data_IF_934063873086
#
_entry.id   IF_934063873086
#
_cell.length_a   1.000
_cell.length_b   1.000
_cell.length_c   1.000
_cell.angle_alpha   90.00
_cell.angle_beta   90.00
_cell.angle_gamma   90.00
#
_symmetry.space_group_name_H-M   'P 1'
#
loop_
_entity.id
_entity.type
_entity.pdbx_description
1 polymer ?
#
# COMPACT_ATOMS: atom_id res chain seq x y z
N UNK A 1 -0.95 27.81 26.03
CA UNK A 1 0.43 28.13 25.26
C UNK A 1 0.99 27.20 25.54
N UNK A 2 1.65 26.39 24.43
CA UNK A 2 2.51 25.37 24.81
C UNK A 2 4.02 24.98 24.98
N UNK A 3 4.08 26.73 25.37
CA UNK A 3 5.57 26.91 25.19
C UNK A 3 6.74 26.49 23.58
N UNK A 4 7.44 25.64 24.36
CA UNK A 4 8.46 25.47 23.33
C UNK A 4 8.22 24.63 22.12
N UNK A 5 6.79 24.31 21.89
CA UNK A 5 5.67 23.41 21.17
C UNK A 5 4.81 24.40 20.58
N UNK A 6 4.72 25.89 20.89
CA UNK A 6 3.78 26.64 20.38
C UNK A 6 3.94 27.27 19.10
N UNK A 7 4.93 27.27 18.41
CA UNK A 7 5.68 27.87 17.00
C UNK A 7 5.06 26.57 16.29
N UNK A 8 5.32 25.24 16.71
CA UNK A 8 4.87 24.01 15.54
C UNK A 8 3.63 23.90 15.71
N UNK A 9 2.73 24.29 16.74
CA UNK A 9 1.52 24.03 17.17
C UNK A 9 0.52 24.77 15.92
N UNK A 10 1.20 26.33 15.88
CA UNK A 10 0.68 27.03 14.62
C UNK A 10 0.65 26.95 13.40
N UNK A 11 1.82 26.35 13.18
CA UNK A 11 1.81 25.56 11.96
C UNK A 11 1.39 24.44 11.38
N UNK A 12 1.25 23.42 12.63
CA UNK A 12 0.05 21.80 12.80
C UNK A 12 -1.58 22.88 12.27
N UNK A 13 -1.42 24.05 12.48
CA UNK A 13 -2.86 24.50 12.69
C UNK A 13 -2.86 24.94 11.02
N UNK A 14 -2.45 25.47 10.49
CA UNK A 14 -2.06 26.23 9.00
C UNK A 14 -2.00 25.18 8.09
N UNK A 15 -1.66 24.37 8.67
CA UNK A 15 -1.53 23.37 7.56
C UNK A 15 -2.60 22.23 7.62
N UNK A 16 -3.06 22.20 8.75
CA UNK A 16 -4.40 21.45 8.83
C UNK A 16 -5.73 22.33 8.31
N UNK A 17 -5.70 23.39 8.27
CA UNK A 17 -6.73 24.34 7.54
C UNK A 17 -6.56 24.50 6.11
N UNK A 18 -5.21 24.42 5.65
CA UNK A 18 -4.78 24.54 4.00
C UNK A 18 -5.56 22.93 3.74
N UNK A 19 -5.29 22.11 3.99
CA UNK A 19 -5.50 20.60 3.91
C UNK A 19 -7.55 20.47 3.86
N UNK A 20 -7.86 21.44 4.65
CA UNK A 20 -9.28 21.11 4.96
C UNK A 20 -10.01 22.39 4.15
N UNK A 21 -9.43 23.51 3.82
CA UNK A 21 -9.85 24.57 3.18
C UNK A 21 -10.97 25.35 3.87
N UNK A 22 -10.24 25.50 5.75
CA UNK A 22 -11.27 26.04 6.58
C UNK A 22 -10.26 26.31 7.52
N UNK A 23 -10.52 28.07 7.48
CA UNK A 23 -9.64 28.82 9.13
C UNK A 23 -10.48 28.34 10.03
N UNK A 24 -10.09 27.78 11.45
CA UNK A 24 -10.91 27.84 12.35
C UNK A 24 -10.51 29.05 12.81
N UNK A 25 -11.75 29.35 14.28
CA UNK A 25 -12.08 30.19 14.94
C UNK A 25 -11.06 30.26 16.18
N UNK A 26 -10.75 31.52 16.51
CA UNK A 26 -9.75 32.14 17.73
C UNK A 26 -11.09 32.17 18.71
N UNK A 27 -10.53 31.55 19.93
CA UNK A 27 -12.09 31.29 20.77
C UNK A 27 -11.60 32.72 21.43
N UNK A 28 -12.28 33.26 22.52
CA UNK A 28 -12.22 34.19 23.39
C UNK A 28 -12.26 35.74 22.47
N UNK A 29 -12.27 35.93 21.68
CA UNK A 29 -11.96 36.83 21.25
C UNK A 29 -13.48 37.63 20.36
N UNK A 30 -14.47 37.24 20.94
CA UNK A 30 -15.82 37.98 21.06
C UNK A 30 -15.49 39.67 21.38
N UNK A 31 -14.81 39.97 22.71
CA UNK A 31 -14.61 41.42 22.57
C UNK A 31 -13.28 42.20 22.20
N UNK A 32 -12.59 42.35 21.26
CA UNK A 32 -11.31 42.57 20.77
C UNK A 32 -10.62 43.53 21.86
N UNK A 33 -9.42 43.59 22.10
CA UNK A 33 -8.39 44.11 22.88
C UNK A 33 -8.78 45.57 22.54
N UNK A 34 -8.99 46.24 23.61
CA UNK A 34 -9.23 47.92 23.19
C UNK A 34 -7.60 48.42 23.39
N UNK A 35 -6.93 47.89 23.60
CA UNK A 35 -5.20 48.82 23.30
C UNK A 35 -4.46 48.00 21.92
N UNK A 36 -5.17 47.68 20.67
CA UNK A 36 -5.28 47.86 19.49
C UNK A 36 -6.11 48.58 19.04
N UNK A 37 -5.88 49.47 17.87
CA UNK A 37 -6.92 50.37 16.98
C UNK A 37 -6.92 49.03 15.79
N UNK A 38 -8.14 48.58 15.72
CA UNK A 38 -8.41 47.34 15.12
C UNK A 38 -9.20 48.08 13.60
N UNK A 39 -9.40 49.27 13.48
CA UNK A 39 -10.06 49.92 12.10
C UNK A 39 -8.94 50.61 11.38
N UNK A 40 -7.51 50.61 12.36
CA UNK A 40 -5.99 50.90 11.06
C UNK A 40 -5.65 49.44 11.25
N UNK A 41 -6.37 49.25 9.77
CA UNK A 41 -5.07 48.11 8.86
C UNK A 41 -6.36 47.12 8.06
N UNK A 42 -5.54 46.20 7.43
CA UNK A 42 -5.96 45.20 6.54
C UNK A 42 -6.12 43.58 7.80
N UNK A 43 -5.84 43.58 9.24
CA UNK A 43 -6.24 42.35 10.03
C UNK A 43 -7.72 42.61 10.57
N UNK A 44 -7.79 41.43 10.40
CA UNK A 44 -9.54 40.75 11.58
C UNK A 44 -9.07 40.09 12.23
N UNK A 45 -9.67 39.86 13.42
CA UNK A 45 -9.66 38.74 14.16
C UNK A 45 -10.95 37.09 13.77
N UNK A 46 -10.26 36.23 13.92
CA UNK A 46 -11.21 35.11 13.26
C UNK A 46 -12.05 34.59 14.26
N UNK A 47 -13.29 35.25 14.51
CA UNK A 47 -14.12 35.17 15.44
C UNK A 47 -15.07 33.92 14.99
N UNK A 48 -15.31 33.35 14.11
CA UNK A 48 -15.94 32.54 13.66
C UNK A 48 -14.81 31.80 12.22
N UNK A 49 -15.59 30.34 12.69
CA UNK A 49 -14.58 29.23 11.26
C UNK A 49 -15.24 29.96 9.86
N UNK A 50 -14.42 30.34 8.94
CA UNK A 50 -14.55 30.92 7.61
C UNK A 50 -13.69 29.49 6.84
N UNK A 51 -14.94 29.46 5.13
CA UNK A 51 -14.45 28.78 4.60
C UNK A 51 -13.20 29.65 3.76
N UNK A 52 -11.71 28.67 3.53
CA UNK A 52 -10.70 29.56 2.70
C UNK A 52 -10.36 28.82 1.49
N UNK A 53 -11.64 30.04 0.25
CA UNK A 53 -11.55 29.48 -0.75
C UNK A 53 -10.44 29.25 -1.73
N UNK A 54 -10.23 28.21 -2.41
CA UNK A 54 -8.96 28.14 -3.06
C UNK A 54 -9.01 29.24 -4.37
N UNK A 55 -8.41 30.14 -4.98
CA UNK A 55 -8.26 30.90 -6.04
C UNK A 55 -8.56 30.53 -7.27
N UNK A 56 -8.00 29.19 -7.47
CA UNK A 56 -7.57 28.68 -8.76
C UNK A 56 -5.84 28.63 -9.30
N UNK A 57 -6.03 30.18 -9.34
CA UNK A 57 -4.60 30.90 -9.61
C UNK A 57 -3.79 31.04 -8.87
N UNK A 58 -3.82 31.22 -7.32
CA UNK A 58 -3.57 31.59 -6.00
C UNK A 58 -3.23 30.19 -4.82
N UNK A 59 -1.95 29.94 -4.54
CA UNK A 59 -2.33 28.51 -3.66
C UNK A 59 -1.92 29.41 -2.00
N UNK A 60 -3.02 28.81 -1.10
CA UNK A 60 -2.84 29.52 0.41
C UNK A 60 -2.10 29.91 0.97
N UNK A 61 -1.65 31.29 1.48
CA UNK A 61 -0.28 31.21 1.85
C UNK A 61 -0.49 32.24 3.55
N UNK A 62 -0.04 31.54 4.66
CA UNK A 62 -0.14 31.71 5.65
C UNK A 62 1.04 32.29 6.70
N UNK A 63 1.21 33.11 7.30
CA UNK A 63 2.34 33.60 8.33
C UNK A 63 2.31 32.99 9.80
N UNK A 64 3.48 32.01 10.32
CA UNK A 64 3.23 31.92 11.71
C UNK A 64 4.13 32.90 11.93
N UNK A 65 4.06 33.19 13.41
CA UNK A 65 4.78 33.81 14.57
C UNK A 65 5.00 33.22 15.60
N UNK A 66 6.24 33.71 16.48
CA UNK A 66 6.82 32.88 17.76
C UNK A 66 7.49 34.03 18.31
N UNK A 67 7.41 33.93 19.34
CA UNK A 67 8.34 35.50 20.38
C UNK A 67 8.69 34.75 21.19
N UNK A 68 9.40 34.47 21.66
CA UNK A 68 10.05 34.07 22.88
C UNK A 68 10.64 35.25 24.07
N UNK A 69 10.40 34.44 25.37
CA UNK A 69 10.78 35.45 26.29
C UNK A 69 12.05 36.37 26.08
N UNK A 70 13.23 35.11 25.87
CA UNK A 70 14.47 35.79 25.57
C UNK A 70 14.64 37.01 24.91
N UNK A 71 13.52 37.04 23.99
CA UNK A 71 13.38 38.17 22.93
C UNK A 71 13.81 37.33 21.47
N UNK A 72 14.24 36.43 21.05
CA UNK A 72 14.38 35.85 20.18
C UNK A 72 12.49 35.62 19.26
N UNK A 73 12.94 36.25 18.07
CA UNK A 73 11.74 35.97 16.89
C UNK A 73 12.11 34.96 16.02
N UNK A 74 11.14 34.40 16.04
CA UNK A 74 10.74 33.54 14.16
C UNK A 74 9.35 34.18 13.43
N UNK A 75 9.33 33.60 12.22
CA UNK A 75 8.51 33.98 11.10
C UNK A 75 8.35 33.10 10.43
N UNK A 76 7.40 32.69 10.00
CA UNK A 76 7.82 31.17 9.09
C UNK A 76 6.54 31.75 7.87
N UNK A 77 6.72 31.42 6.36
CA UNK A 77 5.18 31.62 5.48
C UNK A 77 5.22 29.92 4.68
N UNK A 78 3.53 29.24 4.95
CA UNK A 78 3.57 28.73 4.58
C UNK A 78 2.44 28.73 3.30
N UNK A 79 2.88 27.92 2.61
CA UNK A 79 2.12 27.78 0.64
C UNK A 79 1.44 26.19 0.87
N UNK A 80 0.44 26.80 0.32
CA UNK A 80 -0.15 25.20 -0.01
C UNK A 80 0.37 23.98 -1.18
N UNK A 81 0.65 22.95 -0.80
CA UNK A 81 1.17 22.11 -1.66
C UNK A 81 0.83 22.31 -2.89
N UNK A 82 0.96 22.22 -4.03
CA UNK A 82 0.14 21.51 -5.73
C UNK A 82 -0.65 20.42 -5.36
N UNK A 83 -1.56 20.56 -6.12
CA UNK A 83 -2.72 19.37 -6.43
C UNK A 83 -1.74 17.96 -6.98
N UNK A 84 -1.96 17.19 -6.28
CA UNK A 84 -1.07 15.79 -7.27
C UNK A 84 -2.71 15.10 -7.94
N UNK A 85 -2.50 14.99 -9.32
CA UNK A 85 -3.23 14.27 -9.99
C UNK A 85 -2.90 12.34 -9.43
N UNK A 86 -4.53 12.14 -8.93
CA UNK A 86 -4.38 10.68 -8.69
C UNK A 86 -4.67 10.09 -10.09
N UNK A 87 -3.36 8.99 -10.19
CA UNK A 87 -3.39 8.01 -10.93
C UNK A 87 -4.52 7.23 -10.94
N UNK A 88 -4.95 6.35 -12.63
CA UNK A 88 -5.85 4.94 -11.67
C UNK A 88 -4.97 4.22 -11.08
N UNK A 89 -5.60 3.05 -10.54
CA UNK A 89 -5.59 1.80 -9.75
C UNK A 89 -5.45 0.88 -10.36
N UNK A 90 -4.77 -0.04 -11.15
CA UNK A 90 -4.75 -1.27 -11.38
C UNK A 90 -5.28 -1.99 -10.37
N UNK A 91 -5.88 -2.62 -10.43
CA UNK A 91 -6.81 -3.63 -9.68
C UNK A 91 -5.94 -4.97 -9.91
N UNK A 92 -5.93 -5.46 -8.62
CA UNK A 92 -4.98 -6.74 -8.90
C UNK A 92 -5.83 -7.49 -8.37
N UNK A 93 -6.07 -9.05 -8.92
CA UNK A 93 -6.69 -10.23 -8.40
C UNK A 93 -6.53 -10.38 -6.92
N UNK A 94 -5.63 -10.05 -5.98
CA UNK A 94 -5.57 -10.22 -4.76
C UNK A 94 -4.50 -9.13 -4.44
N UNK A 95 -4.87 -8.49 -2.72
CA UNK A 95 -4.07 -7.79 -2.33
C UNK A 95 -3.47 -7.77 -0.83
N UNK A 96 -2.07 -8.03 -0.68
CA UNK A 96 -1.61 -8.48 0.55
C UNK A 96 -1.81 -7.12 1.31
N UNK A 97 -2.19 -7.04 2.86
CA UNK A 97 -2.31 -6.02 3.92
C UNK A 97 -1.05 -6.83 4.89
N UNK A 98 0.09 -6.04 4.70
CA UNK A 98 0.75 -7.04 5.64
C UNK A 98 1.24 -5.75 6.89
N UNK A 99 1.12 -6.58 8.03
CA UNK A 99 1.05 -5.87 9.37
C UNK A 99 2.97 -6.47 10.40
N UNK A 100 2.65 -5.20 10.61
CA UNK A 100 3.82 -5.74 11.93
C UNK A 100 3.82 -4.83 13.18
N UNK A 101 4.63 -5.09 14.27
CA UNK A 101 4.88 -4.64 15.49
C UNK A 101 5.81 -5.25 16.33
N UNK A 102 5.82 -4.31 17.49
CA UNK A 102 7.08 -5.10 18.41
C UNK A 102 7.02 -6.16 19.55
N UNK A 103 5.54 -6.14 19.36
CA UNK A 103 4.65 -7.51 19.75
C UNK A 103 3.62 -8.20 19.60
N UNK A 104 3.20 -9.20 19.93
CA UNK A 104 1.77 -9.92 19.21
C UNK A 104 0.88 -9.41 19.51
N UNK A 105 0.80 -8.57 20.91
CA UNK A 105 -0.37 -7.69 21.19
C UNK A 105 -0.90 -6.41 20.84
N UNK A 106 0.29 -5.58 20.57
CA UNK A 106 0.60 -4.48 19.88
C UNK A 106 -0.22 -4.78 18.25
N UNK A 107 0.39 -6.02 17.69
CA UNK A 107 0.08 -6.06 16.08
C UNK A 107 -1.74 -6.72 16.23
N UNK A 108 -2.24 -7.11 16.76
CA UNK A 108 -3.43 -7.18 16.85
C UNK A 108 -4.54 -5.95 17.28
N UNK A 109 -3.57 -5.11 18.23
CA UNK A 109 -4.21 -3.43 18.33
C UNK A 109 -4.37 -2.69 17.07
N UNK A 110 -2.75 -3.24 16.16
CA UNK A 110 -2.66 -1.76 15.02
C UNK A 110 -3.62 -3.01 14.00
N UNK A 111 -4.19 -4.22 13.84
CA UNK A 111 -5.56 -4.85 13.09
C UNK A 111 -6.75 -3.78 13.35
N UNK A 112 -6.53 -4.05 14.77
CA UNK A 112 -7.84 -3.66 15.12
C UNK A 112 -8.16 -2.21 14.38
N UNK A 113 -7.10 -1.04 14.92
CA UNK A 113 -7.21 0.35 14.22
C UNK A 113 -7.34 0.46 12.83
N UNK A 114 -6.66 -1.22 12.05
CA UNK A 114 -6.89 -0.67 10.70
C UNK A 114 -8.34 -1.33 10.43
N UNK A 115 -9.05 -1.53 10.94
CA UNK A 115 -10.41 -2.15 10.95
C UNK A 115 -11.28 -0.68 10.90
N UNK A 116 -11.36 -0.78 12.21
CA UNK A 116 -11.89 1.31 12.15
C UNK A 116 -11.42 2.08 11.21
N UNK A 117 -10.09 2.32 11.02
CA UNK A 117 -9.74 3.54 9.99
C UNK A 117 -10.56 2.81 8.84
N UNK A 118 -10.44 1.50 7.90
CA UNK A 118 -11.22 1.48 6.67
C UNK A 118 -12.61 1.74 7.27
N UNK A 119 -12.90 1.33 7.43
CA UNK A 119 -14.67 1.26 8.38
C UNK A 119 -14.67 2.85 7.94
N UNK A 120 -14.49 3.26 8.76
CA UNK A 120 -14.65 4.66 8.48
C UNK A 120 -14.67 5.97 7.66
N UNK A 121 -13.78 4.68 6.48
CA UNK A 121 -14.10 6.09 4.92
C UNK A 121 -14.11 4.40 3.94
N UNK A 122 -15.33 4.58 3.28
CA UNK A 122 -15.65 3.73 2.33
C UNK A 122 -14.65 3.69 1.05
N UNK A 123 -13.94 5.69 1.07
CA UNK A 123 -13.29 5.47 -0.13
C UNK A 123 -11.90 5.37 -0.22
N UNK A 124 -11.51 4.67 0.78
CA UNK A 124 -9.95 3.70 1.09
C UNK A 124 -10.20 2.48 -0.06
N UNK A 125 -9.52 2.77 -0.73
CA UNK A 125 -9.18 1.61 -1.86
C UNK A 125 -8.19 0.47 -1.18
N UNK A 126 -8.55 -1.01 -1.45
CA UNK A 126 -7.58 -2.00 -0.51
C UNK A 126 -6.39 -2.10 -1.15
N UNK A 127 -6.11 -1.65 -2.25
CA UNK A 127 -4.73 -1.41 -3.38
C UNK A 127 -4.34 -0.25 -2.61
N UNK A 128 -4.55 0.92 -2.43
CA UNK A 128 -3.45 1.64 -1.29
C UNK A 128 -3.36 1.53 -0.60
N UNK A 129 -4.41 0.94 0.43
CA UNK A 129 -4.04 0.52 2.08
C UNK A 129 -2.91 -0.78 1.97
N UNK A 130 -2.74 -1.12 1.10
CA UNK A 130 -2.24 -2.65 0.98
C UNK A 130 -0.94 -2.07 0.57
N UNK A 131 -0.35 -1.10 -0.26
CA UNK A 131 0.69 -0.49 -0.74
C UNK A 131 1.22 0.67 0.28
N UNK A 132 0.44 1.57 1.16
CA UNK A 132 0.65 2.02 2.02
C UNK A 132 1.44 1.47 3.52
N UNK A 133 0.88 -0.22 3.87
CA UNK A 133 1.18 -0.90 4.75
C UNK A 133 2.30 -1.29 4.13
N UNK A 134 2.73 -1.43 2.81
CA UNK A 134 4.04 -2.72 2.71
C UNK A 134 4.97 -1.47 2.31
N UNK A 135 5.15 -0.06 2.05
CA UNK A 135 6.00 1.20 1.58
C UNK A 135 6.22 1.77 2.83
N UNK A 136 4.93 2.03 3.57
CA UNK A 136 5.25 3.26 4.34
C UNK A 136 4.88 3.14 5.81
N UNK A 137 5.60 2.05 6.07
CA UNK A 137 5.43 1.27 7.57
C UNK A 137 7.07 0.31 7.79
N UNK A 138 7.36 0.80 9.14
CA UNK A 138 8.64 0.33 9.42
C UNK A 138 8.42 -1.52 9.40
N UNK A 139 9.27 -2.31 8.91
CA UNK A 139 8.78 -4.19 9.50
C UNK A 139 9.68 -4.49 10.32
N UNK A 140 8.74 -4.71 11.36
CA UNK A 140 8.48 -5.22 12.89
C UNK A 140 9.04 -6.59 12.65
N UNK A 141 9.46 -7.31 14.00
CA UNK A 141 9.49 -8.84 14.52
C UNK A 141 8.21 -9.75 14.53
N UNK A 142 7.56 -9.10 15.47
CA UNK A 142 6.06 -10.08 14.64
C UNK A 142 5.08 -9.18 13.82
N UNK A 143 4.50 -10.26 12.81
CA UNK A 143 4.18 -10.08 11.69
C UNK A 143 2.95 -11.00 11.14
N UNK A 144 2.18 -10.16 9.99
CA UNK A 144 0.97 -11.37 9.36
C UNK A 144 0.62 -11.01 8.52
N UNK A 145 -0.15 -11.18 7.53
CA UNK A 145 -0.41 -10.87 6.18
C UNK A 145 -1.55 -11.24 5.99
N UNK A 146 -2.54 -10.96 5.61
CA UNK A 146 -4.16 -10.84 5.19
C UNK A 146 -3.86 -10.50 3.79
N UNK A 147 -4.17 -11.80 2.75
CA UNK A 147 -4.40 -11.71 1.45
C UNK A 147 -6.42 -11.43 1.18
N UNK A 148 -6.11 -10.96 0.39
CA UNK A 148 -7.51 -11.20 0.02
C UNK A 148 -8.52 -10.72 -1.32
N UNK A 149 -9.25 -10.96 -1.51
CA UNK A 149 -9.54 -10.33 -3.16
C UNK A 149 -10.23 -8.78 -3.13
N UNK A 150 -11.02 -8.76 -2.06
CA UNK A 150 -12.27 -7.53 -1.69
C UNK A 150 -11.71 -7.19 -0.04
N UNK A 151 -12.24 -5.98 0.20
CA UNK A 151 -12.71 -5.16 1.09
C UNK A 151 -12.97 -6.09 2.74
N UNK A 152 -13.99 -7.33 1.76
CA UNK A 152 -14.75 -7.91 3.13
C UNK A 152 -13.70 -8.93 3.50
N UNK A 153 -13.45 -9.41 2.40
CA UNK A 153 -12.19 -10.56 2.52
C UNK A 153 -11.20 -10.09 3.44
N UNK A 154 -10.36 -8.93 3.09
CA UNK A 154 -9.33 -7.99 3.86
C UNK A 154 -9.92 -8.14 5.58
N UNK A 155 -10.77 -7.53 5.79
CA UNK A 155 -11.37 -7.26 7.35
C UNK A 155 -11.56 -8.55 7.54
N UNK A 156 -12.35 -9.53 7.17
CA UNK A 156 -12.51 -10.50 7.62
C UNK A 156 -11.28 -10.91 8.59
N UNK A 157 -10.34 -11.46 7.62
CA UNK A 157 -8.69 -12.02 7.85
C UNK A 157 -8.21 -11.30 8.79
N UNK A 158 -8.29 -9.76 9.44
CA UNK A 158 -8.03 -9.05 10.24
C UNK A 158 -8.75 -9.26 11.55
N UNK A 159 -9.59 -9.73 11.66
CA UNK A 159 -10.00 -11.06 12.77
C UNK A 159 -9.42 -12.01 13.60
N UNK A 160 -9.22 -12.66 12.36
CA UNK A 160 -8.90 -14.16 12.88
C UNK A 160 -6.85 -13.83 12.30
N UNK A 161 -6.01 -12.60 13.04
CA UNK A 161 -4.82 -12.88 12.60
C UNK A 161 -4.09 -13.52 13.61
N UNK A 162 -2.89 -14.40 13.04
CA UNK A 162 -2.16 -15.04 14.30
C UNK A 162 -1.33 -14.29 14.01
N UNK A 163 -0.66 -13.72 14.76
CA UNK A 163 1.01 -13.15 14.66
C UNK A 163 2.11 -14.31 14.64
N UNK A 164 3.02 -14.14 13.52
CA UNK A 164 4.49 -14.82 13.32
C UNK A 164 5.41 -14.17 13.98
N UNK A 165 6.85 -14.68 14.35
CA UNK A 165 7.99 -14.16 14.32
C UNK A 165 9.07 -14.64 13.23
N UNK A 166 8.98 -13.78 12.59
CA UNK A 166 10.58 -14.42 11.48
C UNK A 166 11.13 -13.11 10.94
N UNK A 167 12.61 -13.47 10.55
CA UNK A 167 13.57 -12.77 10.24
C UNK A 167 13.79 -13.37 8.99
N UNK A 168 13.91 -12.24 7.91
CA UNK A 168 14.43 -13.14 6.49
C UNK A 168 15.47 -13.89 6.61
N UNK A 169 15.54 -14.79 5.92
CA UNK A 169 17.06 -15.46 6.10
C UNK A 169 17.03 -16.26 4.12
N UNK A 170 18.18 -16.71 4.46
CA UNK A 170 18.60 -17.32 2.81
C UNK A 170 17.23 -18.34 2.45
N UNK A 171 16.74 -17.94 0.86
CA UNK A 171 15.37 -18.79 0.45
C UNK A 171 16.50 -19.91 -0.28
N UNK A 172 15.77 -21.54 -0.60
CA UNK A 172 15.79 -21.95 -1.07
C UNK A 172 14.70 -22.44 -1.87
N UNK A 173 15.01 -22.79 -3.44
CA UNK A 173 13.59 -23.38 -4.23
C UNK A 173 13.79 -24.75 -4.80
N UNK A 174 12.57 -25.28 -4.14
CA UNK A 174 12.94 -26.90 -4.12
C UNK A 174 11.67 -27.20 -4.93
N UNK A 175 12.30 -28.43 -6.25
CA UNK A 175 11.59 -28.67 -7.22
C UNK A 175 11.43 -30.13 -7.53
N UNK A 176 10.01 -30.40 -6.66
CA UNK A 176 9.98 -31.26 -6.62
C UNK A 176 9.34 -32.36 -7.95
N UNK A 177 9.71 -33.30 -8.11
CA UNK A 177 9.43 -34.58 -9.27
C UNK A 177 7.60 -34.77 -9.30
N UNK A 178 7.86 -36.10 -9.71
CA UNK A 178 6.09 -36.00 -10.23
C UNK A 178 5.13 -36.55 -9.19
N UNK A 179 4.11 -35.93 -9.23
CA UNK A 179 3.08 -36.02 -8.09
C UNK A 179 2.55 -34.93 -7.92
N UNK A 180 3.13 -33.73 -7.87
CA UNK A 180 1.89 -32.06 -7.73
C UNK A 180 1.44 -31.63 -8.58
N UNK A 181 1.31 -32.62 -9.60
CA UNK A 181 0.37 -31.84 -10.91
C UNK A 181 -1.17 -32.01 -10.56
N UNK A 182 -2.30 -30.80 -11.00
CA UNK A 182 -3.47 -31.25 -10.76
C UNK A 182 -3.80 -30.27 -12.44
N UNK A 183 -5.01 -30.73 -12.33
CA UNK A 183 -5.74 -30.40 -14.02
C UNK A 183 -5.75 -28.62 -13.79
N UNK A 184 -5.56 -28.27 -14.90
CA UNK A 184 -5.87 -26.13 -14.68
C UNK A 184 -4.69 -25.15 -13.61
N UNK A 185 -3.50 -26.28 -13.49
CA UNK A 185 -2.31 -25.73 -12.95
C UNK A 185 -1.59 -24.30 -13.53
N UNK A 186 -1.81 -23.41 -12.86
CA UNK A 186 -0.99 -22.21 -13.88
C UNK A 186 -1.87 -21.14 -14.67
N UNK A 187 -3.27 -21.91 -15.04
CA UNK A 187 -4.24 -21.26 -16.14
C UNK A 187 -4.37 -19.73 -15.60
N UNK A 188 -4.31 -19.78 -14.26
CA UNK A 188 -5.06 -18.77 -13.75
C UNK A 188 -3.44 -17.12 -14.09
N UNK A 189 -2.72 -17.98 -13.54
CA UNK A 189 -1.05 -17.11 -13.45
C UNK A 189 -0.48 -16.78 -15.41
N UNK A 190 -1.33 -17.72 -16.08
CA UNK A 190 -1.36 -16.99 -17.37
C UNK A 190 -1.78 -15.82 -17.71
N UNK A 191 -3.40 -15.79 -17.14
CA UNK A 191 -3.97 -14.78 -17.52
C UNK A 191 -3.61 -13.60 -16.86
N UNK A 192 -3.17 -13.38 -15.24
CA UNK A 192 -3.02 -12.78 -14.43
C UNK A 192 -1.65 -12.13 -14.10
N UNK A 193 -0.19 -12.92 -14.69
CA UNK A 193 1.18 -12.81 -14.23
C UNK A 193 2.00 -12.45 -15.75
N UNK A 194 2.01 -11.71 -15.62
CA UNK A 194 2.55 -11.31 -17.70
C UNK A 194 4.13 -12.14 -17.16
N UNK A 195 4.94 -11.70 -16.59
CA UNK A 195 5.94 -12.76 -15.80
C UNK A 195 5.75 -14.33 -15.79
N UNK A 196 5.27 -14.80 -15.30
CA UNK A 196 4.54 -16.14 -15.35
C UNK A 196 4.38 -16.92 -16.98
N UNK A 197 3.67 -15.75 -17.90
CA UNK A 197 2.97 -16.39 -18.96
C UNK A 197 4.33 -16.06 -19.86
N UNK A 198 4.80 -14.99 -20.14
CA UNK A 198 5.99 -14.30 -20.73
C UNK A 198 7.18 -16.01 -20.57
N UNK A 199 7.51 -16.43 -19.07
CA UNK A 199 8.49 -17.41 -18.98
C UNK A 199 7.96 -18.66 -18.81
N UNK A 200 7.14 -19.18 -19.13
CA UNK A 200 5.91 -20.16 -19.85
C UNK A 200 6.19 -20.27 -21.31
N UNK A 201 6.08 -18.99 -22.39
CA UNK A 201 6.09 -19.05 -23.35
C UNK A 201 7.30 -19.41 -23.99
N UNK A 202 8.35 -19.00 -23.31
CA UNK A 202 9.96 -19.55 -23.61
C UNK A 202 9.87 -21.09 -23.15
N UNK A 203 9.43 -21.42 -22.39
CA UNK A 203 9.52 -23.02 -21.78
C UNK A 203 8.82 -24.02 -23.19
N UNK A 204 7.41 -23.15 -23.67
CA UNK A 204 7.23 -24.18 -24.50
C UNK A 204 7.51 -24.03 -25.51
N UNK A 205 8.16 -22.56 -26.34
CA UNK A 205 8.80 -22.75 -27.43
C UNK A 205 9.98 -23.55 -27.31
N UNK A 206 10.91 -23.66 -26.02
CA UNK A 206 11.49 -25.01 -26.38
C UNK A 206 11.32 -26.17 -26.21
N UNK A 207 10.60 -26.79 -25.46
CA UNK A 207 10.01 -28.06 -25.98
C UNK A 207 9.21 -27.98 -27.21
N UNK A 208 8.67 -27.37 -27.47
CA UNK A 208 8.27 -28.11 -29.30
C UNK A 208 9.03 -28.64 -29.78
N UNK A 209 10.50 -28.50 -30.22
CA UNK A 209 10.88 -29.86 -31.22
C UNK A 209 11.08 -31.21 -30.07
N UNK A 210 10.58 -31.15 -29.05
CA UNK A 210 10.51 -32.49 -28.45
C UNK A 210 9.58 -33.17 -28.12
N UNK A 211 8.07 -32.88 -28.20
CA UNK A 211 6.94 -32.66 -27.97
C UNK A 211 6.01 -32.75 -29.35
N UNK A 212 4.99 -33.59 -29.28
CA UNK A 212 4.03 -33.88 -30.50
C UNK A 212 2.82 -32.87 -30.12
N UNK A 213 2.65 -32.49 -29.00
CA UNK A 213 1.43 -31.91 -28.44
C UNK A 213 2.09 -30.22 -27.90
N UNK A 214 1.05 -29.22 -28.05
CA UNK A 214 1.03 -27.78 -27.35
C UNK A 214 0.97 -27.60 -26.01
N UNK A 215 2.10 -27.02 -25.39
CA UNK A 215 2.27 -26.93 -24.15
C UNK A 215 0.98 -25.58 -23.70
N UNK A 216 0.64 -24.91 -23.65
CA UNK A 216 -0.81 -24.22 -23.58
C UNK A 216 -1.98 -24.99 -23.49
N UNK A 217 -2.04 -25.56 -24.71
CA UNK A 217 -3.36 -26.18 -24.93
C UNK A 217 -3.39 -27.39 -23.60
N UNK A 218 -2.20 -28.08 -23.46
CA UNK A 218 -2.65 -28.98 -22.72
C UNK A 218 -2.34 -28.15 -21.10
N UNK A 219 -1.94 -27.19 -21.05
CA UNK A 219 -2.22 -26.36 -19.84
C UNK A 219 -3.50 -25.88 -19.19
N UNK A 220 -4.43 -25.19 -20.37
CA UNK A 220 -5.51 -24.99 -20.57
C UNK A 220 -6.99 -25.99 -20.50
N UNK A 221 -6.15 -26.99 -20.89
CA UNK A 221 -7.43 -27.93 -20.64
C UNK A 221 -7.96 -28.31 -22.07
N UNK A 222 -7.59 -27.57 -23.05
CA UNK A 222 -8.51 -27.33 -24.43
C UNK A 222 -8.60 -28.85 -25.41
N UNK A 223 -9.99 -28.77 -25.40
CA UNK A 223 -10.35 -30.00 -26.54
C UNK A 223 -9.14 -30.79 -27.25
N UNK A 224 -9.38 -31.97 -26.87
CA UNK A 224 -7.97 -32.53 -28.00
C UNK A 224 -6.48 -32.59 -27.85
N UNK A 225 -6.68 -31.40 -26.48
CA UNK A 225 -5.08 -31.85 -26.14
C UNK A 225 -4.45 -32.48 -25.52
N UNK A 226 -3.28 -33.71 -24.99
CA UNK A 226 -3.04 -34.55 -24.56
C UNK A 226 -2.98 -34.75 -23.08
N UNK A 227 -3.74 -35.78 -22.54
CA UNK A 227 -3.42 -36.13 -21.39
C UNK A 227 -2.60 -35.96 -20.58
N UNK A 228 -2.51 -35.34 -19.03
CA UNK A 228 -1.89 -34.96 -18.10
C UNK A 228 -1.37 -36.71 -17.01
N UNK A 229 -2.31 -37.45 -18.01
CA UNK A 229 -1.97 -38.74 -17.71
C UNK A 229 -0.80 -39.34 -17.56
N UNK A 230 -0.27 -38.96 -19.08
CA UNK A 230 0.92 -39.44 -20.01
C UNK A 230 2.13 -39.00 -19.64
N UNK A 231 3.14 -39.38 -18.51
CA UNK A 231 4.74 -39.42 -17.96
C UNK A 231 5.25 -38.66 -19.24
N UNK A 232 5.27 -38.72 -20.47
CA UNK A 232 5.52 -37.76 -21.80
C UNK A 232 5.11 -36.58 -21.81
N UNK A 233 4.07 -36.12 -21.15
CA UNK A 233 3.36 -35.01 -21.38
C UNK A 233 3.43 -34.34 -20.18
N UNK A 234 3.37 -35.17 -18.42
CA UNK A 234 3.01 -34.01 -17.64
C UNK A 234 4.57 -33.54 -16.40
N UNK A 235 5.62 -34.44 -17.39
CA UNK A 235 6.94 -33.91 -16.41
C UNK A 235 7.44 -33.21 -17.57
N UNK A 236 7.68 -33.09 -18.51
CA UNK A 236 7.82 -31.69 -19.22
C UNK A 236 6.51 -30.40 -19.23
N UNK A 237 5.67 -30.45 -18.88
CA UNK A 237 4.84 -29.43 -18.51
C UNK A 237 4.73 -28.94 -17.48
N UNK A 238 4.91 -29.71 -16.01
CA UNK A 238 5.67 -29.56 -14.86
C UNK A 238 6.60 -29.04 -14.82
N UNK A 239 7.81 -29.43 -15.66
CA UNK A 239 9.21 -28.30 -15.59
C UNK A 239 8.63 -27.44 -16.03
N UNK A 240 8.11 -26.76 -17.21
CA UNK A 240 7.59 -25.65 -17.61
C UNK A 240 6.97 -24.44 -16.86
N UNK A 241 6.25 -25.27 -15.80
CA UNK A 241 5.20 -24.34 -14.58
C UNK A 241 6.26 -23.95 -13.57
N UNK A 242 7.06 -24.96 -13.16
CA UNK A 242 7.93 -25.21 -12.23
C UNK A 242 9.09 -23.31 -12.50
N UNK A 243 9.38 -23.90 -13.61
CA UNK A 243 10.52 -22.73 -13.39
C UNK A 243 9.73 -21.16 -14.32
N UNK A 244 8.92 -21.14 -14.82
CA UNK A 244 7.81 -20.39 -14.51
C UNK A 244 7.60 -19.75 -13.12
N UNK A 245 7.42 -20.39 -12.17
CA UNK A 245 6.56 -19.95 -10.69
C UNK A 245 8.37 -18.99 -10.87
N UNK A 246 9.52 -20.18 -10.78
CA UNK A 246 10.96 -19.58 -10.15
C UNK A 246 10.84 -18.24 -10.90
N UNK A 247 10.61 -18.33 -12.03
CA UNK A 247 10.42 -16.72 -12.83
C UNK A 247 10.19 -15.64 -11.98
N UNK A 248 8.96 -16.08 -11.65
CA UNK A 248 7.67 -15.39 -11.03
C UNK A 248 8.17 -14.60 -9.34
N UNK A 249 8.77 -15.71 -8.42
CA UNK A 249 9.19 -15.39 -7.21
C UNK A 249 10.68 -14.49 -7.34
N UNK A 250 10.74 -14.28 -8.21
CA UNK A 250 12.10 -14.09 -8.64
C UNK A 250 11.90 -12.30 -9.13
N UNK A 251 11.00 -11.80 -9.69
CA UNK A 251 9.99 -10.65 -9.90
C UNK A 251 9.47 -10.21 -8.97
N UNK A 252 9.11 -10.68 -8.01
CA UNK A 252 9.08 -10.03 -6.38
C UNK A 252 10.31 -10.02 -5.51
N UNK A 253 11.89 -10.26 -6.61
CA UNK A 253 12.83 -9.79 -5.34
C UNK A 253 13.12 -10.90 -4.75
N UNK A 254 12.52 -12.08 -4.76
CA UNK A 254 13.01 -13.44 -4.06
C UNK A 254 13.85 -14.29 -5.00
N UNK A 255 15.18 -13.87 -4.49
CA UNK A 255 16.27 -14.81 -4.99
C UNK A 255 16.77 -15.96 -4.10
N UNK A 256 17.08 -17.29 -4.87
CA UNK A 256 17.05 -17.60 -4.12
C UNK A 256 18.84 -18.28 -3.88
N UNK A 257 19.52 -18.48 -2.94
CA UNK A 257 20.67 -18.92 -2.59
C UNK A 257 20.94 -19.98 -2.87
N UNK A 258 20.49 -21.61 -3.00
CA UNK A 258 20.27 -22.83 -3.57
C UNK A 258 19.08 -22.98 -3.92
N UNK A 259 19.38 -24.11 -4.61
CA UNK A 259 18.03 -24.95 -5.35
C UNK A 259 18.88 -26.78 -5.46
N UNK A 260 17.25 -27.05 -5.18
CA UNK A 260 17.24 -28.55 -4.89
C UNK A 260 15.90 -29.08 -5.58
N UNK A 261 16.40 -30.32 -6.06
CA UNK A 261 14.95 -30.79 -6.97
C UNK A 261 15.24 -32.51 -6.44
#
# INVERSE_FOLDING_TARGET
HAQAAAGVGGVIKMVEAMRHGVLPRTLHADVPSSKVDWSAGAVELLTEAREWPGTGERPRRAGVSSFGVSGTNAHVILEQAPEVQRSAVVEPVAVPWVLSARSAGALREQAARLVSCVEGDAGLSPVNVGWSLATGRAQLEHRAVVVGRDRGELLAGLGDLNPGTGSGGRVVFVFPGQGAQWAGMGVELLDSAPVFAERFAECAQALAEFVDWDAEAVLRGAPGAASLERVDVVQPLSWAVMVSLAALWRSYGVEPAAVVG
#
